data_IF_752247143813
#
_entry.id   IF_752247143813
#
_cell.length_a   1.000
_cell.length_b   1.000
_cell.length_c   1.000
_cell.angle_alpha   90.00
_cell.angle_beta   90.00
_cell.angle_gamma   90.00
#
_symmetry.space_group_name_H-M   'P 1'
#
loop_
_entity.id
_entity.type
_entity.pdbx_description
1 polymer ?
#
# COMPACT_ATOMS: atom_id res chain seq x y z
N UNK A 1 15.43 -6.11 -17.22
CA UNK A 1 14.57 -5.20 -16.78
C UNK A 1 14.11 -4.04 -17.95
N UNK A 2 13.05 -4.26 -18.71
CA UNK A 2 13.27 -3.24 -19.75
C UNK A 2 11.93 -2.17 -19.17
N UNK A 3 12.57 -1.25 -18.76
CA UNK A 3 11.76 -0.72 -17.91
C UNK A 3 11.20 0.42 -19.06
N UNK A 4 9.48 -0.04 -19.57
CA UNK A 4 8.96 1.17 -20.23
C UNK A 4 8.74 2.73 -19.78
N UNK A 5 8.68 3.74 -20.57
CA UNK A 5 8.66 4.96 -20.29
C UNK A 5 7.13 4.97 -19.31
N UNK A 6 6.17 3.76 -18.91
CA UNK A 6 4.87 3.66 -18.21
C UNK A 6 5.65 3.02 -17.17
N UNK A 7 6.04 2.46 -16.79
CA UNK A 7 6.24 1.44 -15.83
C UNK A 7 7.29 2.66 -14.90
N UNK A 8 7.91 3.49 -15.19
CA UNK A 8 8.80 4.48 -14.46
C UNK A 8 7.30 5.15 -13.88
N UNK A 9 6.17 5.97 -14.58
CA UNK A 9 5.63 6.38 -14.27
C UNK A 9 4.65 5.99 -13.16
N UNK A 10 4.27 4.42 -13.49
CA UNK A 10 4.04 3.91 -12.50
C UNK A 10 4.77 3.81 -10.86
N UNK A 11 5.87 3.20 -11.12
CA UNK A 11 6.66 3.76 -10.25
C UNK A 11 6.66 4.81 -9.12
N UNK A 12 7.04 5.89 -9.80
CA UNK A 12 6.90 7.16 -9.40
C UNK A 12 5.38 7.39 -8.23
N UNK A 13 4.52 7.28 -9.41
CA UNK A 13 3.25 7.66 -8.67
C UNK A 13 3.12 6.96 -7.56
N UNK A 14 3.34 5.25 -7.49
CA UNK A 14 3.53 4.27 -6.11
C UNK A 14 4.33 5.29 -4.96
N UNK A 15 5.73 5.19 -5.76
CA UNK A 15 6.44 6.03 -4.90
C UNK A 15 5.91 7.14 -4.11
N UNK A 16 5.37 8.14 -4.83
CA UNK A 16 5.01 9.16 -4.12
C UNK A 16 3.93 9.36 -3.53
N UNK A 17 2.92 7.96 -3.60
CA UNK A 17 1.17 7.48 -2.95
C UNK A 17 2.54 6.88 -1.22
N UNK A 18 3.60 6.20 -1.63
CA UNK A 18 3.77 5.84 -0.36
C UNK A 18 4.39 7.06 0.59
N UNK A 19 5.16 7.66 0.33
CA UNK A 19 5.19 9.39 0.60
C UNK A 19 4.55 9.86 1.02
N UNK A 20 3.46 10.38 0.62
CA UNK A 20 2.29 10.74 1.33
C UNK A 20 1.74 9.96 2.28
N UNK A 21 1.02 8.70 2.15
CA UNK A 21 0.57 7.90 3.32
C UNK A 21 1.65 7.88 4.49
N UNK A 22 2.67 7.76 4.04
CA UNK A 22 3.45 7.80 5.52
C UNK A 22 3.92 8.97 6.11
N UNK A 23 3.57 9.98 5.85
CA UNK A 23 3.44 11.24 5.89
C UNK A 23 1.92 11.72 6.55
N UNK A 24 0.94 11.67 5.79
CA UNK A 24 -0.37 11.53 6.54
C UNK A 24 -0.35 10.99 7.72
N UNK A 25 -0.14 9.89 7.99
CA UNK A 25 0.11 8.82 9.37
C UNK A 25 0.64 9.01 10.17
N UNK A 26 2.26 10.00 9.72
CA UNK A 26 2.45 10.80 10.76
C UNK A 26 1.89 11.91 11.37
N UNK A 27 0.71 12.58 10.50
CA UNK A 27 0.16 13.78 11.41
C UNK A 27 -0.46 13.39 12.70
N UNK A 28 -0.14 14.59 13.93
CA UNK A 28 -0.01 15.01 15.42
C UNK A 28 -1.81 14.33 15.79
N UNK A 29 -2.48 13.85 16.01
CA UNK A 29 -4.13 13.64 16.74
C UNK A 29 -4.38 14.92 16.61
N UNK A 30 -3.62 15.95 17.25
CA UNK A 30 -4.53 17.12 17.26
C UNK A 30 -4.98 18.05 15.80
N UNK A 31 -3.61 17.88 14.91
CA UNK A 31 -4.07 18.10 13.48
C UNK A 31 -5.71 17.65 12.78
N UNK A 32 -5.79 16.37 13.45
CA UNK A 32 -6.84 15.98 12.57
C UNK A 32 -8.49 16.19 13.40
N UNK A 33 -9.69 16.09 13.13
CA UNK A 33 -10.44 16.47 13.24
C UNK A 33 -10.66 15.41 14.42
N UNK A 34 -11.24 15.90 15.44
CA UNK A 34 -11.86 14.83 16.67
C UNK A 34 -13.46 13.83 15.95
N UNK A 35 -13.06 13.36 14.92
CA UNK A 35 -14.42 12.34 14.80
C UNK A 35 -14.19 11.01 15.80
N UNK A 36 -15.38 10.76 15.97
CA UNK A 36 -15.87 9.28 16.84
C UNK A 36 -15.70 8.25 16.40
N UNK A 37 -14.98 8.01 14.79
CA UNK A 37 -15.29 6.94 14.40
C UNK A 37 -14.12 6.02 14.15
N UNK A 38 -14.10 5.11 15.45
CA UNK A 38 -12.68 4.48 15.37
C UNK A 38 -12.93 3.26 14.24
N UNK A 39 -13.60 2.76 14.01
CA UNK A 39 -14.45 2.08 12.81
C UNK A 39 -13.98 2.64 11.58
N UNK A 40 -14.23 4.36 11.34
CA UNK A 40 -13.39 4.97 10.34
C UNK A 40 -12.05 4.98 10.17
N UNK A 41 -11.52 5.08 10.89
CA UNK A 41 -9.91 4.89 10.98
C UNK A 41 -9.06 3.92 10.59
N UNK A 42 -9.80 2.51 11.10
CA UNK A 42 -9.31 1.22 10.73
C UNK A 42 -9.83 1.24 8.84
N UNK A 43 -10.59 1.46 8.65
CA UNK A 43 -11.28 1.59 7.30
C UNK A 43 -9.99 2.47 6.47
N UNK A 44 -9.87 3.52 6.97
CA UNK A 44 -9.27 4.36 6.26
C UNK A 44 -7.10 3.29 6.22
N UNK A 45 -6.77 3.05 6.90
CA UNK A 45 -5.47 1.70 6.91
C UNK A 45 -5.78 1.17 6.18
N UNK A 46 -6.77 0.49 5.98
CA UNK A 46 -7.28 -0.99 5.69
C UNK A 46 -7.13 -0.60 4.06
N UNK A 47 -7.92 0.41 3.53
CA UNK A 47 -8.39 1.14 2.17
C UNK A 47 -6.71 1.95 1.89
N UNK A 48 -5.97 2.29 2.61
CA UNK A 48 -4.89 2.92 1.78
C UNK A 48 -3.95 2.04 1.47
N UNK A 49 -3.66 0.95 2.50
CA UNK A 49 -2.28 -0.30 2.38
C UNK A 49 -2.77 -1.38 1.25
N UNK A 50 -4.51 -1.21 1.04
CA UNK A 50 -4.79 -1.82 -0.61
C UNK A 50 -4.73 -1.02 -1.69
N UNK A 51 -4.54 0.06 -1.71
CA UNK A 51 -4.28 1.13 -2.57
C UNK A 51 -2.90 1.22 -2.94
N UNK A 52 -2.05 1.28 -1.70
CA UNK A 52 -0.97 0.87 -2.21
C UNK A 52 -0.13 -0.77 -3.08
N UNK A 53 -0.59 -1.61 -1.89
CA UNK A 53 -0.51 -2.60 -2.37
C UNK A 53 -0.69 -2.91 -4.16
N UNK A 54 -1.71 -2.58 -4.42
CA UNK A 54 -2.37 -2.42 -6.13
C UNK A 54 -1.25 -1.11 -6.61
N UNK A 55 -1.37 -0.44 -5.88
CA UNK A 55 -0.04 0.70 -7.08
C UNK A 55 1.46 -0.45 -7.44
N UNK A 56 1.90 -1.04 -6.04
CA UNK A 56 3.10 -1.80 -6.75
C UNK A 56 2.58 -2.97 -7.33
N UNK A 57 1.09 -3.70 -7.35
CA UNK A 57 1.42 -4.86 -8.29
C UNK A 57 1.06 -4.18 -10.10
N UNK A 58 0.63 -3.10 -10.03
CA UNK A 58 1.19 -2.61 -11.39
C UNK A 58 2.29 -1.98 -11.67
N UNK A 59 3.09 -1.54 -10.55
CA UNK A 59 3.99 -1.21 -11.38
C UNK A 59 4.75 -1.87 -11.38
N UNK A 60 5.28 -3.00 -10.63
CA UNK A 60 5.89 -4.19 -10.78
C UNK A 60 5.13 -5.48 -12.29
N UNK A 61 3.96 -5.09 -12.70
CA UNK A 61 3.34 -5.78 -13.83
C UNK A 61 4.15 -4.76 -15.30
N UNK A 62 4.10 -3.65 -15.04
CA UNK A 62 4.72 -3.13 -16.01
C UNK A 62 5.83 -3.11 -15.97
N UNK A 63 6.71 -2.93 -15.13
CA UNK A 63 8.36 -3.50 -15.02
C UNK A 63 8.44 -4.66 -15.79
N UNK A 64 7.35 -5.14 -15.81
CA UNK A 64 7.63 -6.73 -16.67
C UNK A 64 7.83 -7.92 -15.71
N UNK A 65 7.69 -7.70 -14.70
CA UNK A 65 7.96 -8.72 -13.11
C UNK A 65 6.98 -9.67 -13.69
N UNK A 66 7.79 -11.15 -13.38
CA UNK A 66 6.85 -12.67 -13.12
C UNK A 66 5.99 -12.09 -12.19
N UNK A 67 4.48 -12.76 -12.23
CA UNK A 67 3.46 -13.00 -11.24
C UNK A 67 4.03 -13.02 -10.25
N UNK A 68 4.70 -13.77 -9.45
CA UNK A 68 5.11 -14.70 -8.81
C UNK A 68 5.76 -13.95 -7.28
N UNK A 69 6.87 -13.04 -8.11
CA UNK A 69 7.97 -12.08 -8.38
C UNK A 69 6.74 -10.68 -7.54
N UNK A 70 6.18 -10.08 -8.83
CA UNK A 70 5.50 -9.00 -8.14
C UNK A 70 4.42 -9.21 -6.90
N UNK A 71 3.80 -10.91 -6.82
CA UNK A 71 2.98 -10.83 -5.53
C UNK A 71 4.14 -11.11 -4.36
N UNK A 72 5.03 -11.49 -4.47
CA UNK A 72 5.86 -11.43 -2.88
C UNK A 72 6.03 -10.08 -3.15
N UNK A 73 6.74 -9.45 -3.64
CA UNK A 73 7.63 -8.07 -3.09
C UNK A 73 6.70 -6.81 -3.10
N UNK A 74 5.33 -7.34 -3.79
CA UNK A 74 4.12 -6.05 -3.20
C UNK A 74 3.79 -6.47 -1.93
N UNK A 75 3.97 -7.82 -1.44
CA UNK A 75 3.30 -8.31 -0.05
C UNK A 75 4.23 -7.59 0.99
N UNK A 76 5.73 -7.72 0.66
CA UNK A 76 7.07 -7.51 1.56
C UNK A 76 7.21 -6.07 1.54
N UNK A 77 7.01 -5.41 0.49
CA UNK A 77 7.52 -4.11 0.65
C UNK A 77 6.38 -3.47 1.43
N UNK A 78 4.87 -3.79 1.00
CA UNK A 78 3.86 -2.96 1.71
C UNK A 78 3.52 -3.34 3.12
N UNK A 79 4.04 -5.19 3.44
CA UNK A 79 4.26 -5.07 5.01
C UNK A 79 5.05 -4.23 5.51
N UNK A 80 6.18 -4.23 4.83
CA UNK A 80 7.63 -3.38 5.60
C UNK A 80 7.19 -2.19 5.66
N UNK A 81 6.80 -1.39 4.78
CA UNK A 81 5.59 -0.22 5.22
C UNK A 81 4.61 0.31 5.93
N UNK A 82 3.99 -1.02 6.39
CA UNK A 82 2.77 -0.78 7.43
C UNK A 82 3.53 -1.05 8.68
N UNK A 83 4.35 -1.92 8.94
CA UNK A 83 5.10 -1.99 10.18
C UNK A 83 5.89 -0.74 10.93
N UNK A 84 6.67 -0.59 9.26
CA UNK A 84 7.68 1.15 9.74
C UNK A 84 6.67 2.63 10.17
N UNK A 85 5.57 2.61 9.24
CA UNK A 85 4.51 3.73 9.79
C UNK A 85 3.98 3.55 10.93
N UNK A 86 3.96 1.91 11.68
CA UNK A 86 3.26 1.72 12.78
C UNK A 86 4.29 2.38 14.18
N UNK A 87 5.79 1.36 13.78
CA UNK A 87 6.83 2.27 14.56
C UNK A 87 7.39 3.26 14.79
N UNK A 88 6.92 4.50 13.79
CA UNK A 88 7.19 5.55 13.89
C UNK A 88 5.78 6.71 14.19
N UNK A 89 5.03 5.87 14.40
CA UNK A 89 3.79 6.56 15.39
C UNK A 89 3.67 6.73 16.55
N UNK A 90 4.63 5.73 17.09
CA UNK A 90 4.81 5.70 18.44
C UNK A 90 5.66 7.54 18.72
N UNK A 91 6.62 7.26 17.77
CA UNK A 91 7.73 8.52 18.33
C UNK A 91 6.73 10.11 18.17
N UNK A 92 5.37 10.57 17.39
CA UNK A 92 4.50 11.53 16.94
C UNK A 92 3.51 11.49 18.18
N UNK A 93 3.34 13.12 19.14
CA UNK A 93 2.98 13.50 19.73
C UNK A 93 1.36 13.03 19.77
N UNK A 94 0.50 12.29 20.96
CA UNK A 94 -0.68 11.80 20.46
C UNK A 94 -1.15 10.79 19.80
N UNK A 95 -0.02 9.86 19.22
CA UNK A 95 -0.30 8.55 18.50
C UNK A 95 0.29 7.95 19.19
N UNK A 96 -0.30 6.47 19.15
CA UNK A 96 0.47 5.06 19.15
C UNK A 96 0.38 4.07 18.76
N UNK A 97 1.36 2.93 18.44
CA UNK A 97 1.46 2.27 17.72
C UNK A 97 -0.04 1.69 17.96
N UNK A 98 -0.56 1.09 17.23
CA UNK A 98 -2.25 0.45 17.13
C UNK A 98 -1.95 -1.04 16.54
N UNK A 99 -2.09 -2.45 17.41
CA UNK A 99 -2.36 -4.15 16.96
C UNK A 99 -3.29 -3.59 15.79
N UNK A 100 -4.82 -3.25 16.02
CA UNK A 100 -5.65 -3.11 15.31
C UNK A 100 -5.37 -2.29 14.02
N UNK A 101 -4.68 -1.44 13.82
CA UNK A 101 -4.43 -0.76 12.90
C UNK A 101 -3.30 -1.27 12.16
N UNK A 102 -2.46 -2.04 12.53
CA UNK A 102 -1.83 -2.98 11.84
C UNK A 102 -2.17 -4.41 11.11
N UNK A 103 -3.21 -4.80 11.94
CA UNK A 103 -4.09 -5.87 11.14
C UNK A 103 -5.19 -5.11 9.87
N UNK A 104 -5.85 -4.24 10.19
CA UNK A 104 -6.29 -3.27 9.03
C UNK A 104 -5.73 -3.16 7.79
N UNK A 105 -4.15 -2.85 8.06
CA UNK A 105 -3.31 -2.79 7.27
C UNK A 105 -3.02 -3.81 6.29
N UNK A 106 -2.93 -4.87 6.96
CA UNK A 106 -2.42 -6.55 6.73
C UNK A 106 -3.81 -6.68 6.03
N UNK A 107 -5.61 -6.65 6.28
CA UNK A 107 -6.44 -6.83 5.79
C UNK A 107 -6.47 -6.52 4.32
N UNK A 108 -5.74 -4.99 4.10
CA UNK A 108 -6.12 -4.04 3.10
C UNK A 108 -5.31 -4.64 2.10
N UNK A 109 -3.95 -5.29 2.50
CA UNK A 109 -3.05 -5.91 1.52
C UNK A 109 -3.33 -7.10 1.15
N UNK A 110 -4.15 -7.97 1.94
CA UNK A 110 -3.72 -8.77 1.67
C UNK A 110 -5.41 -9.55 0.37
N UNK A 111 -6.34 -8.59 0.70
CA UNK A 111 -7.70 -8.15 -0.77
C UNK A 111 -6.88 -7.74 -1.79
N UNK A 112 -5.87 -6.82 -1.67
CA UNK A 112 -5.27 -6.58 -3.43
C UNK A 112 -4.35 -7.61 -3.35
N UNK A 113 -3.95 -8.70 -2.83
CA UNK A 113 -3.18 -9.38 -3.19
C UNK A 113 -4.29 -10.76 -3.77
N UNK A 114 -5.76 -10.63 -2.94
CA UNK A 114 -7.00 -11.62 -3.51
C UNK A 114 -7.26 -11.59 -4.85
N UNK A 115 -6.80 -9.90 -5.13
CA UNK A 115 -7.73 -9.36 -6.50
C UNK A 115 -6.80 -10.05 -7.53
N UNK A 116 -5.32 -10.00 -7.37
CA UNK A 116 -4.66 -10.76 -8.16
C UNK A 116 -4.75 -12.09 -9.01
N UNK A 117 -5.44 -12.64 -7.89
CA UNK A 117 -5.86 -14.10 -8.17
C UNK A 117 -7.17 -14.39 -8.38
N UNK A 118 -8.20 -13.69 -8.32
CA UNK A 118 -9.66 -13.45 -9.14
C UNK A 118 -9.59 -13.19 -10.34
N UNK A 119 -9.03 -11.58 -10.24
CA UNK A 119 -8.53 -11.36 -12.07
C UNK A 119 -7.43 -11.43 -12.31
N UNK A 120 -6.79 -12.12 -12.78
CA UNK A 120 -5.49 -12.53 -12.98
C UNK A 120 -5.15 -11.68 -14.64
N UNK A 121 -6.23 -11.48 -15.51
CA UNK A 121 -6.42 -10.89 -16.70
C UNK A 121 -5.61 -9.35 -16.71
N UNK A 122 -6.77 -8.71 -15.44
CA UNK A 122 -5.94 -7.17 -15.24
C UNK A 122 -4.87 -6.95 -14.84
N UNK A 123 -3.73 -7.98 -14.40
CA UNK A 123 -2.17 -8.33 -13.99
C UNK A 123 -1.50 -8.79 -14.76
N UNK A 124 -2.16 -9.17 -16.27
CA UNK A 124 -0.73 -9.79 -17.44
C UNK A 124 -1.00 -8.67 -17.81
N UNK A 125 0.37 -8.52 -18.37
CA UNK A 125 0.37 -7.84 -19.13
C UNK A 125 0.23 -8.32 -20.76
N UNK A 126 -0.86 -7.15 -21.01
CA UNK A 126 -1.42 -7.94 -22.89
C UNK A 126 0.50 -8.08 -23.47
N UNK A 127 0.21 -9.01 -23.85
CA UNK A 127 1.44 -9.62 -25.30
C UNK A 127 0.72 -8.94 -26.63
N UNK A 128 0.95 -7.73 -26.53
CA UNK A 128 0.61 -7.17 -27.80
C UNK A 128 1.55 -8.05 -28.61
N UNK A 129 1.08 -8.19 -29.85
CA UNK A 129 1.79 -8.94 -31.21
C UNK A 129 2.92 -7.88 -31.86
#
# INVERSE_FOLDING_TARGET
MNSTPRSFFYFLFTGSYAIFLLTFLLLPSDSLPEHKILSADKLWHMLSYFLLALGLMFSFREGGWKRWYNRRWSLIISLGHAGFSEVLQEFVPGRSASIDDWIANCIGIGLALLGLNLFPKFFEKSSSP
#
